data_IF_985210019065
#
_entry.id   IF_985210019065
#
_cell.length_a   1.000
_cell.length_b   1.000
_cell.length_c   1.000
_cell.angle_alpha   90.00
_cell.angle_beta   90.00
_cell.angle_gamma   90.00
#
_symmetry.space_group_name_H-M   'P 1'
#
loop_
_entity.id
_entity.type
_entity.pdbx_description
1 polymer ?
#
# COMPACT_ATOMS: atom_id res chain seq x y z
N UNK A 1 11.99 -1.09 -19.88
CA UNK A 1 12.27 -1.85 -18.48
C UNK A 1 12.69 -1.13 -17.18
N UNK A 2 13.82 -0.24 -17.38
CA UNK A 2 14.40 1.01 -16.74
C UNK A 2 12.89 1.83 -16.94
N UNK A 3 12.79 2.49 -17.51
CA UNK A 3 11.48 3.12 -17.51
C UNK A 3 10.52 2.86 -17.04
N UNK A 4 9.81 1.76 -16.88
CA UNK A 4 8.76 1.28 -16.20
C UNK A 4 9.07 1.67 -14.91
N UNK A 5 10.04 1.13 -14.02
CA UNK A 5 10.30 0.93 -12.67
C UNK A 5 10.50 3.03 -12.18
N UNK A 6 10.85 3.57 -13.01
CA UNK A 6 11.23 4.68 -12.93
C UNK A 6 9.96 5.66 -13.00
N UNK A 7 8.93 5.32 -14.22
CA UNK A 7 7.59 5.58 -13.94
C UNK A 7 6.37 5.10 -12.96
N UNK A 8 6.58 4.09 -12.51
CA UNK A 8 5.73 3.73 -11.27
C UNK A 8 6.89 4.08 -9.69
N UNK A 9 8.20 4.49 -9.74
CA UNK A 9 8.71 5.41 -8.77
C UNK A 9 8.26 6.73 -8.96
N UNK A 10 8.02 7.47 -9.94
CA UNK A 10 7.35 8.98 -10.05
C UNK A 10 5.74 8.70 -9.84
N UNK A 11 5.09 7.77 -10.15
CA UNK A 11 3.39 7.72 -10.01
C UNK A 11 3.50 7.45 -8.58
N UNK A 12 4.52 6.87 -7.95
CA UNK A 12 4.22 6.41 -6.35
C UNK A 12 4.70 7.63 -5.40
N UNK A 13 5.83 8.19 -5.70
CA UNK A 13 6.34 9.95 -5.22
C UNK A 13 5.32 10.98 -5.68
N UNK A 14 4.83 11.42 -6.43
CA UNK A 14 3.51 12.28 -7.01
C UNK A 14 2.23 11.46 -6.22
N UNK A 15 2.21 10.16 -5.44
CA UNK A 15 0.70 9.71 -5.28
C UNK A 15 0.83 10.04 -3.44
N UNK A 16 2.49 10.12 -3.40
CA UNK A 16 2.93 10.37 -1.17
C UNK A 16 2.90 11.99 -1.14
N UNK A 17 2.50 12.73 -2.48
CA UNK A 17 3.32 14.16 -2.35
C UNK A 17 1.59 14.67 -1.94
N UNK A 18 0.46 13.91 -2.73
CA UNK A 18 -0.93 14.41 -2.97
C UNK A 18 -1.58 13.97 -1.70
N UNK A 19 -1.07 13.18 -1.09
CA UNK A 19 -1.90 12.92 0.06
C UNK A 19 -1.70 13.67 1.62
N UNK A 20 -2.96 14.29 2.36
CA UNK A 20 -2.90 14.53 3.52
C UNK A 20 -2.21 13.74 4.13
N UNK A 21 -1.19 13.85 4.82
CA UNK A 21 -0.19 12.82 5.47
C UNK A 21 -0.98 12.71 6.89
N UNK A 22 -1.35 13.67 7.26
CA UNK A 22 -1.72 13.70 8.95
C UNK A 22 -2.95 13.17 9.02
N UNK A 23 -4.10 13.50 7.91
CA UNK A 23 -5.50 12.82 7.86
C UNK A 23 -5.64 11.25 7.83
N UNK A 24 -4.32 10.86 6.83
CA UNK A 24 -4.76 9.42 5.70
C UNK A 24 -2.98 9.00 6.23
N UNK A 25 -2.94 8.94 7.73
CA UNK A 25 -1.65 7.81 8.38
C UNK A 25 -1.55 6.39 7.38
N UNK A 26 -3.10 5.50 7.62
CA UNK A 26 -2.89 4.14 6.94
C UNK A 26 -2.99 4.67 5.20
N UNK A 27 -3.25 5.44 3.97
CA UNK A 27 -3.02 5.84 2.78
C UNK A 27 -1.24 6.18 3.07
N UNK A 28 -1.07 6.88 3.21
CA UNK A 28 0.34 7.17 3.39
C UNK A 28 1.32 5.83 3.81
N UNK A 29 0.74 5.04 4.80
CA UNK A 29 2.00 3.91 4.98
C UNK A 29 1.79 3.10 4.19
N UNK A 30 0.52 2.69 2.91
CA UNK A 30 0.60 2.43 2.06
C UNK A 30 1.23 2.61 1.15
N UNK A 31 1.34 3.75 0.99
CA UNK A 31 2.13 3.73 -0.31
C UNK A 31 3.32 4.43 -0.30
N UNK A 32 3.81 4.40 1.12
CA UNK A 32 5.77 4.74 1.29
C UNK A 32 6.05 2.88 1.02
N UNK A 33 5.13 2.05 1.78
CA UNK A 33 5.47 0.07 1.27
C UNK A 33 5.69 0.26 -0.17
N UNK A 34 4.85 1.04 -1.07
CA UNK A 34 4.63 0.59 -2.11
C UNK A 34 6.16 1.36 -2.84
N UNK A 35 6.06 2.44 -2.61
CA UNK A 35 7.93 3.09 -3.15
C UNK A 35 8.77 2.00 -2.52
N UNK A 36 8.96 1.57 -1.14
CA UNK A 36 10.08 0.23 -1.11
C UNK A 36 10.13 -0.55 -2.07
N UNK A 37 9.09 -1.06 -2.22
CA UNK A 37 9.17 -1.83 -3.06
C UNK A 37 9.76 -2.35 -4.36
N UNK A 38 10.08 -0.58 -5.18
CA UNK A 38 11.12 -0.21 -6.35
C UNK A 38 12.06 -0.05 -6.15
N UNK A 39 12.61 -0.37 -4.62
CA UNK A 39 14.21 -0.50 -4.20
C UNK A 39 14.31 -1.63 -3.97
N UNK A 40 15.20 -2.23 -4.90
CA UNK A 40 15.60 -4.06 -4.94
C UNK A 40 15.07 -4.96 -4.32
N UNK A 41 14.26 -4.59 -3.51
CA UNK A 41 13.73 -5.99 -2.90
C UNK A 41 12.80 -7.00 -4.25
N UNK A 42 12.05 -6.51 -4.98
CA UNK A 42 11.77 -7.50 -6.19
C UNK A 42 12.41 -6.83 -7.40
N UNK A 43 13.37 -6.49 -7.50
CA UNK A 43 14.25 -6.91 -8.50
C UNK A 43 15.68 -7.60 -8.85
N UNK A 44 14.60 -8.44 -9.54
CA UNK A 44 15.48 -10.10 -10.02
C UNK A 44 16.20 -9.34 -11.36
N UNK A 45 17.55 -9.58 -11.38
CA UNK A 45 18.19 -9.52 -13.02
C UNK A 45 17.48 -8.47 -13.80
N UNK A 46 17.33 -7.03 -13.07
CA UNK A 46 16.90 -6.07 -13.50
C UNK A 46 15.32 -6.02 -14.02
N UNK A 47 14.77 -7.11 -13.68
CA UNK A 47 13.40 -7.31 -14.02
C UNK A 47 12.89 -6.79 -12.45
N UNK A 48 11.34 -6.55 -12.88
CA UNK A 48 10.51 -6.61 -11.53
C UNK A 48 10.12 -8.06 -11.47
N UNK A 49 10.00 -8.28 -10.35
CA UNK A 49 9.30 -9.98 -10.09
C UNK A 49 7.91 -9.57 -10.12
N UNK A 50 7.10 -9.47 -11.18
CA UNK A 50 5.54 -9.34 -10.69
C UNK A 50 5.08 -10.33 -10.06
N UNK A 51 5.29 -11.24 -9.87
CA UNK A 51 4.88 -12.65 -8.89
C UNK A 51 4.86 -12.05 -7.45
N UNK A 52 6.29 -12.21 -6.89
CA UNK A 52 7.06 -11.27 -5.72
C UNK A 52 5.91 -10.30 -4.97
N UNK A 53 5.78 -9.56 -6.06
CA UNK A 53 5.27 -8.00 -6.22
C UNK A 53 3.96 -8.44 -5.80
N UNK A 54 2.80 -9.31 -7.00
CA UNK A 54 1.56 -9.29 -6.38
C UNK A 54 0.93 -9.95 -5.47
N UNK A 55 1.95 -11.17 -4.92
CA UNK A 55 1.31 -11.94 -3.44
C UNK A 55 1.85 -10.78 -2.30
N UNK A 56 3.13 -10.01 -2.34
CA UNK A 56 3.02 -8.80 -0.75
C UNK A 56 2.22 -8.06 -1.09
N UNK A 57 1.57 -7.42 -2.26
CA UNK A 57 0.28 -6.85 -2.23
C UNK A 57 -1.02 -7.42 -1.90
N UNK A 58 -1.29 -8.46 -2.79
CA UNK A 58 -2.18 -9.25 -1.88
C UNK A 58 -2.38 -9.23 -0.09
N UNK A 59 -0.56 -10.06 0.20
CA UNK A 59 -0.79 -9.72 1.59
C UNK A 59 -1.12 -8.66 2.31
N UNK A 60 -0.78 -7.51 2.27
CA UNK A 60 -0.80 -6.20 1.99
C UNK A 60 -2.47 -5.92 2.31
N UNK A 61 -3.11 -5.62 1.26
CA UNK A 61 -4.33 -5.46 1.52
C UNK A 61 -5.22 -6.46 2.09
N UNK A 62 -5.01 -7.76 2.55
CA UNK A 62 -5.45 -8.75 3.11
C UNK A 62 -5.91 -8.23 4.52
N UNK A 63 -4.84 -7.79 4.70
CA UNK A 63 -3.99 -7.09 5.99
C UNK A 63 -4.88 -5.84 6.44
N UNK A 64 -4.99 -4.99 5.32
CA UNK A 64 -5.63 -3.65 5.82
C UNK A 64 -7.29 -4.33 6.01
N UNK A 65 -7.81 -5.15 4.57
CA UNK A 65 -9.13 -5.27 5.11
C UNK A 65 -9.62 -6.18 6.46
N UNK A 66 -8.46 -6.92 6.88
CA UNK A 66 -8.55 -7.43 8.33
C UNK A 66 -9.09 -6.49 9.16
N UNK A 67 -8.23 -5.12 9.43
CA UNK A 67 -8.36 -4.01 10.04
C UNK A 67 -9.22 -2.77 10.40
N UNK A 68 -10.20 -2.72 8.68
CA UNK A 68 -11.50 -2.59 8.41
C UNK A 68 -12.34 -3.36 9.29
N UNK A 69 -12.69 -4.40 8.82
CA UNK A 69 -13.14 -5.73 9.49
C UNK A 69 -13.45 -5.42 11.15
N UNK A 70 -12.95 -5.12 11.75
CA UNK A 70 -12.41 -4.68 13.18
C UNK A 70 -12.99 -3.35 13.53
N UNK A 71 -12.49 -2.82 12.98
CA UNK A 71 -13.34 -1.19 12.96
C UNK A 71 -14.74 -0.77 12.71
N UNK A 72 -15.42 -2.13 11.30
CA UNK A 72 -16.64 -1.65 11.53
C UNK A 72 -17.15 -2.91 12.55
N UNK A 73 -16.91 -3.75 13.15
CA UNK A 73 -17.20 -4.56 14.37
C UNK A 73 -17.38 -3.35 15.60
N UNK A 74 -16.31 -2.45 15.85
CA UNK A 74 -16.10 -1.50 16.47
C UNK A 74 -17.51 -0.78 16.55
N UNK A 75 -17.57 0.09 15.96
CA UNK A 75 -18.38 1.07 15.48
C UNK A 75 -19.77 0.13 15.47
N UNK A 76 -20.20 -1.00 14.99
CA UNK A 76 -21.52 -1.64 15.14
C UNK A 76 -21.71 -1.94 16.67
N UNK A 77 -21.14 -2.39 17.68
CA UNK A 77 -20.89 -2.36 18.77
C UNK A 77 -21.26 -1.01 19.61
N UNK A 78 -20.62 0.32 18.87
CA UNK A 78 -20.94 1.17 19.89
C UNK A 78 -22.52 1.99 19.29
N UNK A 79 -23.00 1.72 17.94
CA UNK A 79 -24.32 2.43 17.19
C UNK A 79 -25.29 1.51 17.81
N UNK A 80 -25.19 -0.31 17.98
CA UNK A 80 -26.24 -0.54 18.07
C UNK A 80 -26.48 -0.85 19.93
N UNK A 81 -25.65 -0.18 20.35
CA UNK A 81 -25.56 -0.58 21.76
C UNK A 81 -26.10 1.24 22.81
N UNK A 82 -26.95 1.76 22.05
CA UNK A 82 -27.46 2.91 22.54
C UNK A 82 -28.79 2.56 22.70
#
# INVERSE_FOLDING_TARGET
MADDIDLVRKVLDDASNVIDHDLYPATTAFVRVLTMLTEDRFVVDGQIDTNHLASFLVSNIAFQEERVNKLEEIVFKHIDGE
#
